data_IF_057387393608
#
_entry.id   IF_057387393608
#
_cell.length_a   1.000
_cell.length_b   1.000
_cell.length_c   1.000
_cell.angle_alpha   90.00
_cell.angle_beta   90.00
_cell.angle_gamma   90.00
#
_symmetry.space_group_name_H-M   'P 1'
#
loop_
_entity.id
_entity.type
_entity.pdbx_description
1 polymer ?
#
# COMPACT_ATOMS: atom_id res chain seq x y z
N UNK A 1 38.33 34.68 -31.32
CA UNK A 1 38.20 34.70 -29.29
C UNK A 1 37.17 33.49 -29.17
N UNK A 2 38.24 32.39 -29.03
CA UNK A 2 39.78 32.13 -28.22
C UNK A 2 39.93 32.55 -27.00
N UNK A 3 39.52 31.86 -26.14
CA UNK A 3 39.81 31.08 -24.89
C UNK A 3 39.96 32.28 -23.50
N UNK A 4 39.19 31.52 -22.85
CA UNK A 4 39.32 31.78 -21.31
C UNK A 4 38.13 30.53 -20.20
N UNK A 5 39.38 29.45 -20.38
CA UNK A 5 39.65 28.74 -19.53
C UNK A 5 40.18 28.05 -18.61
N UNK A 6 39.76 28.92 -17.42
CA UNK A 6 40.48 28.87 -16.08
C UNK A 6 40.19 27.84 -15.24
N UNK A 7 40.63 26.30 -14.82
CA UNK A 7 41.13 26.03 -13.54
C UNK A 7 40.53 26.27 -11.91
N UNK A 8 39.97 25.54 -12.16
CA UNK A 8 38.86 25.15 -11.16
C UNK A 8 39.97 23.97 -10.68
N UNK A 9 40.43 24.00 -9.47
CA UNK A 9 41.17 22.09 -8.73
C UNK A 9 40.04 21.50 -8.46
N UNK A 10 40.55 20.22 -8.36
CA UNK A 10 39.78 18.83 -8.39
C UNK A 10 39.40 18.87 -6.84
N UNK A 11 38.21 18.95 -6.87
CA UNK A 11 37.46 18.71 -5.29
C UNK A 11 37.47 17.36 -4.90
N UNK A 12 38.48 16.57 -3.83
CA UNK A 12 39.15 15.66 -3.01
C UNK A 12 37.31 14.38 -2.63
N UNK A 13 37.40 13.47 -3.26
CA UNK A 13 36.13 12.83 -2.94
C UNK A 13 35.82 13.01 -1.17
N UNK A 14 34.84 12.76 -0.85
CA UNK A 14 34.06 13.12 0.49
C UNK A 14 34.34 11.31 0.61
N UNK A 15 35.24 11.14 1.81
CA UNK A 15 34.82 9.87 2.03
C UNK A 15 33.44 9.61 3.23
N UNK A 16 32.71 8.90 2.60
CA UNK A 16 31.27 8.50 3.20
C UNK A 16 31.79 7.39 4.36
N UNK A 17 31.17 7.42 5.55
CA UNK A 17 31.42 6.42 7.33
C UNK A 17 31.15 5.01 6.15
N UNK A 18 31.81 4.68 6.82
CA UNK A 18 31.39 2.75 6.46
C UNK A 18 30.26 2.74 7.15
N UNK A 19 29.52 1.88 6.35
CA UNK A 19 28.06 1.25 6.50
C UNK A 19 28.13 0.21 7.17
N UNK A 20 27.44 -0.07 8.41
CA UNK A 20 26.84 -1.28 9.54
C UNK A 20 27.36 -2.60 9.09
N UNK A 21 27.64 -3.99 9.60
CA UNK A 21 28.01 -5.20 8.87
C UNK A 21 26.60 -5.18 8.81
N UNK A 22 26.37 -5.75 7.16
CA UNK A 22 25.07 -6.28 7.21
C UNK A 22 24.94 -7.93 8.07
N UNK A 23 23.84 -7.58 8.61
CA UNK A 23 23.48 -9.15 9.65
C UNK A 23 22.75 -10.33 8.19
N UNK A 24 23.35 -10.93 8.48
CA UNK A 24 22.81 -12.14 7.69
C UNK A 24 21.77 -12.68 8.41
N UNK A 25 20.24 -12.74 7.84
CA UNK A 25 19.18 -13.88 8.53
C UNK A 25 19.89 -15.35 8.96
N UNK A 26 19.84 -15.46 10.54
CA UNK A 26 20.04 -16.79 10.62
C UNK A 26 18.16 -17.35 10.16
N UNK A 27 18.06 -18.43 9.94
CA UNK A 27 17.59 -19.56 9.31
C UNK A 27 16.71 -19.59 11.11
N UNK A 28 15.63 -19.15 11.11
CA UNK A 28 14.30 -19.52 12.33
C UNK A 28 13.60 -20.61 11.36
N UNK A 29 14.45 -22.16 11.72
CA UNK A 29 13.69 -23.38 11.58
C UNK A 29 12.26 -23.71 12.59
N UNK A 30 11.12 -23.48 12.02
CA UNK A 30 10.21 -24.59 12.55
C UNK A 30 10.19 -24.56 13.61
N UNK A 31 9.29 -23.94 14.63
CA UNK A 31 8.82 -24.65 15.80
C UNK A 31 7.19 -24.51 16.03
N UNK A 32 6.10 -25.45 15.38
CA UNK A 32 5.07 -25.82 15.51
C UNK A 32 4.42 -26.54 17.06
N UNK A 33 3.51 -25.10 18.00
CA UNK A 33 2.73 -25.70 18.77
C UNK A 33 3.05 -25.89 20.05
N UNK A 34 2.90 -25.35 21.02
CA UNK A 34 2.32 -25.71 22.26
C UNK A 34 1.67 -24.48 23.10
N UNK A 35 0.20 -24.52 23.19
CA UNK A 35 -0.84 -23.89 23.74
C UNK A 35 -0.98 -25.17 24.83
N UNK A 36 -0.84 -24.05 26.36
CA UNK A 36 -0.93 -24.66 27.78
C UNK A 36 -1.21 -23.11 28.76
N UNK A 37 -2.96 -22.94 28.94
CA UNK A 37 -2.60 -22.57 30.02
C UNK A 37 -2.39 -21.42 30.92
N UNK A 38 -2.53 -20.23 30.64
CA UNK A 38 -2.25 -19.40 31.68
C UNK A 38 -3.42 -18.92 32.31
N UNK A 39 -3.71 -19.44 33.83
CA UNK A 39 -4.48 -18.88 34.76
C UNK A 39 -3.39 -18.38 35.88
N UNK A 40 -4.34 -17.21 36.63
CA UNK A 40 -3.46 -15.93 37.65
C UNK A 40 -2.88 -16.80 38.67
N UNK A 41 -2.07 -15.85 38.92
CA UNK A 41 -0.89 -16.46 40.08
C UNK A 41 -1.25 -15.74 41.34
N UNK A 42 -1.30 -17.04 42.42
CA UNK A 42 -1.43 -16.98 43.70
C UNK A 42 -0.35 -16.46 44.23
N UNK A 43 -0.17 -15.02 44.80
CA UNK A 43 0.66 -14.72 46.19
C UNK A 43 0.31 -15.35 46.86
N UNK A 44 1.76 -16.28 47.35
CA UNK A 44 1.86 -16.68 48.54
C UNK A 44 3.05 -16.21 49.52
N UNK A 45 2.53 -15.08 50.31
CA UNK A 45 3.29 -15.30 51.53
C UNK A 45 3.63 -16.17 52.24
N UNK A 46 4.95 -16.13 52.19
CA UNK A 46 5.35 -17.21 53.84
C UNK A 46 6.33 -16.59 54.79
N UNK A 47 5.96 -16.16 55.80
CA UNK A 47 6.25 -15.85 56.81
C UNK A 47 7.63 -16.53 57.65
N UNK A 48 7.75 -16.00 57.94
CA UNK A 48 9.53 -15.62 59.23
C UNK A 48 8.61 -16.44 60.42
N UNK A 49 9.37 -17.89 60.81
CA UNK A 49 9.13 -18.60 61.76
C UNK A 49 10.27 -19.61 61.63
N UNK A 50 11.01 -20.43 62.82
CA UNK A 50 11.49 -20.34 64.25
C UNK A 50 12.60 -20.93 64.03
N UNK A 51 13.35 -20.24 64.62
CA UNK A 51 14.17 -20.64 66.09
C UNK A 51 14.31 -22.19 66.20
N UNK A 52 15.50 -22.89 66.24
CA UNK A 52 16.43 -24.05 66.41
C UNK A 52 17.46 -23.94 67.26
N UNK A 53 17.69 -23.55 68.66
CA UNK A 53 19.12 -24.30 68.99
C UNK A 53 19.59 -25.16 68.83
N UNK A 54 21.37 -25.64 69.11
CA UNK A 54 21.48 -26.74 69.08
C UNK A 54 21.50 -27.51 70.29
N UNK A 55 21.66 -28.57 70.50
CA UNK A 55 21.51 -29.15 72.04
C UNK A 55 22.86 -29.29 72.50
N UNK A 56 22.76 -29.19 73.76
CA UNK A 56 24.41 -29.84 74.51
C UNK A 56 23.66 -31.45 75.08
N UNK A 57 24.89 -32.11 75.26
CA UNK A 57 25.05 -33.15 75.46
C UNK A 57 26.25 -33.83 75.81
N UNK A 58 26.99 -33.81 76.51
CA UNK A 58 27.53 -34.32 77.65
C UNK A 58 27.60 -36.19 77.41
N UNK A 59 28.86 -36.66 77.88
CA UNK A 59 28.96 -37.51 78.51
C UNK A 59 30.83 -37.60 79.20
N UNK A 60 30.15 -38.71 80.69
CA UNK A 60 31.59 -38.35 81.17
C UNK A 60 32.45 -39.53 81.09
N UNK A 61 34.02 -39.28 82.36
CA UNK A 61 34.87 -40.60 81.95
C UNK A 61 34.57 -41.87 82.59
N UNK A 62 34.92 -43.01 82.01
CA UNK A 62 35.33 -43.95 82.16
C UNK A 62 37.16 -45.00 82.58
N UNK A 63 37.65 -45.23 83.66
CA UNK A 63 38.70 -45.14 83.69
C UNK A 63 38.67 -46.99 83.52
N UNK A 64 40.31 -47.26 82.96
CA UNK A 64 40.91 -48.32 83.68
C UNK A 64 40.99 -49.75 82.83
N UNK A 65 42.19 -50.28 81.77
CA UNK A 65 42.23 -51.50 81.79
C UNK A 65 43.60 -51.68 80.65
N UNK A 66 44.26 -52.07 81.19
CA UNK A 66 45.41 -52.82 80.36
C UNK A 66 45.23 -53.79 79.73
N UNK A 67 45.44 -54.54 79.05
CA UNK A 67 46.35 -55.50 79.15
C UNK A 67 47.58 -55.81 78.13
N UNK A 68 48.82 -56.00 78.32
CA UNK A 68 49.58 -57.29 77.37
C UNK A 68 49.75 -56.88 76.37
N UNK A 69 51.86 -56.67 76.08
CA UNK A 69 52.19 -57.10 75.24
C UNK A 69 51.47 -57.80 74.40
N UNK A 70 51.24 -58.18 73.01
CA UNK A 70 51.17 -58.94 71.83
C UNK A 70 51.94 -58.37 70.99
N UNK A 71 53.34 -58.79 70.24
CA UNK A 71 54.00 -58.82 69.10
C UNK A 71 53.08 -58.83 67.83
N UNK A 72 53.16 -57.57 66.49
CA UNK A 72 51.94 -57.32 65.88
C UNK A 72 52.19 -59.10 64.60
N UNK A 73 50.91 -59.68 65.30
CA UNK A 73 50.31 -60.45 63.92
C UNK A 73 50.49 -59.44 62.71
N UNK A 74 51.13 -60.34 61.73
CA UNK A 74 51.11 -59.96 60.02
C UNK A 74 50.14 -59.07 59.52
N UNK A 75 48.73 -59.45 60.36
CA UNK A 75 47.46 -58.76 59.90
C UNK A 75 47.38 -57.19 60.41
N UNK A 76 47.65 -56.78 61.58
CA UNK A 76 47.57 -55.60 62.16
C UNK A 76 49.01 -54.20 61.56
N UNK A 77 49.68 -54.69 60.93
CA UNK A 77 50.30 -53.80 60.08
C UNK A 77 49.64 -53.90 58.71
N UNK A 78 49.08 -54.74 57.95
CA UNK A 78 48.36 -54.62 56.96
C UNK A 78 46.83 -54.14 57.11
N UNK A 79 46.18 -53.83 58.04
CA UNK A 79 45.61 -52.99 58.08
C UNK A 79 46.01 -51.31 58.63
N UNK A 80 46.86 -51.39 59.13
CA UNK A 80 47.11 -49.55 59.39
C UNK A 80 48.00 -49.42 58.10
N UNK A 81 49.00 -50.20 57.32
CA UNK A 81 48.69 -49.70 55.83
C UNK A 81 48.13 -49.63 54.72
N UNK A 82 46.54 -50.21 55.06
CA UNK A 82 45.09 -50.11 54.13
C UNK A 82 45.11 -48.63 54.78
N UNK A 83 44.88 -48.42 56.01
CA UNK A 83 44.41 -46.98 56.51
C UNK A 83 45.08 -46.03 55.77
N UNK A 84 46.20 -45.99 56.10
CA UNK A 84 47.42 -45.05 55.35
C UNK A 84 47.14 -44.84 53.93
N UNK A 85 46.64 -45.64 53.53
CA UNK A 85 46.07 -46.20 51.89
C UNK A 85 44.90 -45.12 51.44
N UNK A 86 44.20 -45.50 52.64
CA UNK A 86 42.33 -44.88 52.15
C UNK A 86 42.39 -43.32 52.94
N UNK A 87 43.25 -43.29 54.22
CA UNK A 87 43.47 -41.63 54.38
C UNK A 87 44.58 -40.78 53.08
N UNK A 88 45.51 -41.48 52.19
CA UNK A 88 45.63 -40.56 50.90
C UNK A 88 44.99 -40.58 49.93
N UNK A 89 43.70 -41.62 49.52
CA UNK A 89 42.92 -41.81 48.46
C UNK A 89 41.96 -40.29 48.92
N UNK A 90 41.46 -41.01 50.16
CA UNK A 90 40.92 -39.69 51.01
C UNK A 90 41.25 -38.33 50.73
N UNK A 91 42.34 -38.03 50.75
CA UNK A 91 43.33 -36.58 50.82
C UNK A 91 43.34 -36.39 49.08
N UNK A 92 43.20 -36.65 48.51
CA UNK A 92 43.52 -37.08 46.93
C UNK A 92 42.00 -36.48 46.35
N UNK A 93 40.97 -37.29 46.56
CA UNK A 93 39.51 -37.04 46.48
C UNK A 93 38.96 -35.42 47.08
N UNK A 94 39.12 -35.19 48.40
CA UNK A 94 38.98 -33.91 48.68
C UNK A 94 40.00 -32.98 48.40
N UNK A 95 40.86 -33.09 47.79
CA UNK A 95 41.60 -32.17 46.78
C UNK A 95 41.24 -32.07 45.55
N UNK A 96 40.68 -32.87 44.85
CA UNK A 96 40.51 -32.75 43.52
C UNK A 96 38.52 -31.99 43.37
N UNK A 97 38.09 -32.56 44.57
CA UNK A 97 36.69 -32.10 45.04
C UNK A 97 36.97 -30.24 45.27
N UNK A 98 37.71 -29.82 46.14
CA UNK A 98 38.23 -28.62 46.51
C UNK A 98 38.47 -28.24 44.86
N UNK A 99 39.25 -28.76 43.95
CA UNK A 99 39.76 -28.02 42.88
C UNK A 99 38.29 -27.77 41.97
N UNK A 100 37.34 -28.59 41.84
CA UNK A 100 36.54 -28.89 40.94
C UNK A 100 35.23 -27.77 41.60
N UNK A 101 35.51 -27.64 42.71
CA UNK A 101 34.41 -26.79 43.54
C UNK A 101 34.72 -25.12 43.21
N UNK A 102 36.25 -25.17 43.07
CA UNK A 102 36.85 -23.84 42.66
C UNK A 102 36.75 -23.70 41.22
N UNK A 103 36.78 -24.05 40.33
CA UNK A 103 36.96 -24.11 39.29
C UNK A 103 34.88 -23.73 38.82
N UNK A 104 33.88 -24.58 39.67
CA UNK A 104 32.88 -24.62 39.13
C UNK A 104 32.52 -23.01 39.97
N UNK A 105 32.91 -22.41 40.95
CA UNK A 105 32.93 -21.05 41.48
C UNK A 105 33.44 -20.14 40.59
N UNK A 106 34.65 -20.73 39.96
CA UNK A 106 35.31 -19.38 39.26
C UNK A 106 34.08 -19.13 38.07
N UNK A 107 33.71 -20.10 37.48
CA UNK A 107 32.80 -20.44 35.94
C UNK A 107 31.32 -19.53 36.10
N UNK A 108 30.99 -20.08 37.29
CA UNK A 108 29.96 -19.17 37.71
C UNK A 108 29.93 -17.86 38.32
N UNK A 109 31.18 -17.39 38.65
CA UNK A 109 31.35 -15.88 38.99
C UNK A 109 31.86 -14.97 37.63
N UNK A 110 32.19 -16.12 36.55
CA UNK A 110 32.00 -15.09 35.16
C UNK A 110 30.89 -15.47 34.59
N UNK A 111 29.77 -16.28 34.74
CA UNK A 111 28.61 -16.52 34.27
C UNK A 111 27.85 -15.11 34.75
N UNK A 112 28.06 -15.18 35.73
CA UNK A 112 27.46 -13.68 36.21
C UNK A 112 27.51 -12.75 35.97
N UNK A 113 29.04 -12.27 35.75
CA UNK A 113 29.42 -11.09 35.43
C UNK A 113 29.43 -10.66 33.56
N UNK A 114 29.42 -11.77 33.01
CA UNK A 114 28.55 -11.99 31.80
C UNK A 114 27.48 -11.58 31.55
N UNK A 115 26.43 -11.80 32.60
CA UNK A 115 25.05 -11.96 32.22
C UNK A 115 25.00 -10.51 33.02
N UNK A 116 25.32 -9.98 34.15
CA UNK A 116 25.30 -8.82 34.63
C UNK A 116 25.63 -7.55 33.46
N UNK A 117 26.99 -7.94 32.90
CA UNK A 117 27.30 -7.46 31.48
C UNK A 117 25.95 -7.07 30.08
N UNK A 118 25.83 -8.25 30.40
CA UNK A 118 24.55 -8.34 29.01
C UNK A 118 23.31 -7.75 29.30
N UNK A 119 23.03 -7.65 30.78
CA UNK A 119 22.05 -7.34 31.24
C UNK A 119 22.02 -5.34 30.84
N UNK A 120 22.96 -4.99 31.67
CA UNK A 120 23.68 -3.55 31.82
C UNK A 120 23.55 -3.24 29.88
N UNK A 121 24.00 -3.74 28.87
CA UNK A 121 23.98 -3.52 27.75
C UNK A 121 22.45 -3.16 26.81
N UNK A 122 21.74 -4.71 27.36
CA UNK A 122 20.17 -4.57 26.87
C UNK A 122 19.28 -3.47 27.50
N UNK A 123 19.40 -3.10 28.39
CA UNK A 123 18.85 -1.65 29.51
C UNK A 123 19.37 -0.57 27.93
N UNK A 124 20.67 -0.53 28.28
CA UNK A 124 21.07 0.92 27.32
C UNK A 124 20.51 0.66 25.93
N UNK A 125 20.57 -0.38 25.04
CA UNK A 125 20.42 -0.50 24.20
C UNK A 125 18.70 0.34 24.04
N UNK A 126 18.07 -0.92 25.06
CA UNK A 126 16.63 -0.70 25.14
C UNK A 126 16.33 1.20 25.00
N UNK A 127 16.90 1.65 26.42
CA UNK A 127 16.74 3.00 26.48
C UNK A 127 17.24 3.76 24.90
N UNK A 128 17.96 3.46 24.37
CA UNK A 128 18.51 4.38 23.17
C UNK A 128 17.29 4.05 22.15
N UNK A 129 16.57 2.85 22.36
CA UNK A 129 15.78 3.05 21.30
C UNK A 129 14.62 3.49 21.37
N UNK A 130 13.86 3.89 23.08
CA UNK A 130 13.10 4.52 23.28
C UNK A 130 13.25 5.89 23.44
N UNK A 131 14.52 6.45 23.45
CA UNK A 131 15.16 7.77 22.65
C UNK A 131 14.74 7.96 21.50
N UNK A 132 15.47 7.30 20.93
CA UNK A 132 14.83 7.05 18.91
C UNK A 132 13.31 7.69 18.69
N UNK A 133 12.50 6.36 19.31
CA UNK A 133 11.54 6.62 19.49
C UNK A 133 10.30 7.52 19.69
N UNK A 134 11.29 8.50 21.07
CA UNK A 134 10.69 9.86 21.13
C UNK A 134 10.72 11.33 20.03
N UNK A 135 12.48 10.86 19.82
CA UNK A 135 13.09 11.65 18.63
C UNK A 135 11.85 11.93 17.57
N UNK A 136 11.92 10.23 17.35
CA UNK A 136 11.02 10.65 16.20
C UNK A 136 9.43 10.62 15.93
N UNK A 137 8.71 10.75 17.37
CA UNK A 137 7.60 10.98 17.38
C UNK A 137 7.32 12.94 18.06
N UNK A 138 8.23 13.17 18.32
CA UNK A 138 8.61 14.76 18.38
C UNK A 138 8.66 15.36 16.81
N UNK A 139 9.93 14.78 16.13
CA UNK A 139 9.70 14.77 14.68
C UNK A 139 8.14 14.55 14.16
N UNK A 140 7.31 13.92 14.26
CA UNK A 140 6.17 13.49 13.62
C UNK A 140 5.28 14.70 14.01
N UNK A 141 5.25 15.37 15.12
CA UNK A 141 4.62 16.07 16.04
C UNK A 141 4.58 17.51 15.22
N UNK A 142 5.78 17.93 15.34
CA UNK A 142 6.44 18.67 14.82
C UNK A 142 6.02 19.44 13.39
N UNK A 143 6.63 18.33 12.08
CA UNK A 143 5.98 18.01 10.97
C UNK A 143 4.48 18.19 10.96
N UNK A 144 3.75 17.51 11.70
CA UNK A 144 2.15 17.82 11.48
C UNK A 144 1.86 19.14 11.99
N UNK A 145 2.40 19.95 12.98
CA UNK A 145 2.10 21.63 13.36
C UNK A 145 2.72 21.93 11.68
N UNK A 146 4.07 21.81 11.40
CA UNK A 146 3.93 22.76 10.16
C UNK A 146 2.73 22.25 9.19
N UNK A 147 2.71 20.83 8.82
CA UNK A 147 1.19 21.04 8.29
C UNK A 147 -0.15 21.39 8.25
N UNK A 148 -0.25 21.40 9.48
CA UNK A 148 -1.43 22.09 9.37
C UNK A 148 -1.58 23.59 9.71
N UNK A 149 -0.25 24.31 9.76
CA UNK A 149 0.06 25.82 9.22
C UNK A 149 0.60 25.75 8.08
N UNK A 150 1.08 25.15 7.00
CA UNK A 150 1.02 25.49 6.01
C UNK A 150 -0.33 25.07 4.73
N UNK A 151 -1.49 23.48 5.56
CA UNK A 151 -2.64 23.72 4.66
C UNK A 151 -3.63 24.77 4.86
N UNK A 152 -3.88 25.87 5.72
CA UNK A 152 -4.58 26.89 5.57
C UNK A 152 -5.05 27.48 4.33
N UNK A 153 -4.63 27.30 3.38
CA UNK A 153 -4.53 28.18 2.14
C UNK A 153 -4.91 27.42 1.15
N UNK A 154 -4.98 26.25 0.74
CA UNK A 154 -5.28 25.62 -0.15
C UNK A 154 -6.15 24.41 -0.39
N UNK A 155 -7.03 23.69 1.17
CA UNK A 155 -7.82 23.60 0.63
C UNK A 155 -9.13 23.63 -0.37
N UNK A 156 -9.15 22.90 -1.37
CA UNK A 156 -10.23 23.09 -2.45
C UNK A 156 -11.37 23.05 -2.08
N UNK A 157 -12.44 23.80 -2.10
CA UNK A 157 -14.21 23.81 -1.85
C UNK A 157 -14.48 23.29 -2.54
N UNK A 158 -15.62 22.36 -2.39
CA UNK A 158 -16.61 21.48 -2.81
C UNK A 158 -17.08 22.44 -4.27
N UNK A 159 -17.13 23.35 -4.00
CA UNK A 159 -17.62 24.38 -5.42
C UNK A 159 -16.49 24.50 -6.72
N UNK A 160 -14.91 24.92 -5.83
CA UNK A 160 -14.13 24.67 -6.85
C UNK A 160 -13.76 23.02 -7.75
N UNK A 161 -13.83 22.44 -6.31
CA UNK A 161 -13.59 20.72 -6.89
C UNK A 161 -15.02 20.59 -8.45
N UNK A 162 -15.91 21.22 -7.92
CA UNK A 162 -17.29 21.19 -9.21
C UNK A 162 -16.75 21.66 -9.95
N UNK A 163 -16.36 22.87 -10.16
CA UNK A 163 -15.67 23.42 -11.34
C UNK A 163 -14.65 23.29 -11.85
N UNK A 164 -13.58 22.71 -11.63
CA UNK A 164 -12.64 22.07 -12.56
C UNK A 164 -13.50 20.55 -13.08
N UNK A 165 -14.11 19.90 -12.48
CA UNK A 165 -14.52 18.67 -13.03
C UNK A 165 -15.21 19.03 -13.91
N UNK A 166 -15.96 19.86 -13.61
CA UNK A 166 -16.95 20.12 -14.74
C UNK A 166 -16.60 21.03 -16.14
N UNK A 167 -15.66 21.53 -16.25
CA UNK A 167 -14.67 22.13 -16.90
C UNK A 167 -14.29 21.27 -18.10
N UNK A 168 -13.60 19.97 -17.14
CA UNK A 168 -12.83 19.00 -17.76
C UNK A 168 -13.86 18.32 -18.77
N UNK A 169 -15.03 17.92 -17.90
CA UNK A 169 -15.87 17.33 -18.76
C UNK A 169 -16.46 18.07 -19.86
N UNK A 170 -16.81 19.34 -19.99
CA UNK A 170 -17.33 20.48 -21.25
C UNK A 170 -16.42 19.92 -22.24
N UNK A 171 -14.86 20.36 -21.95
CA UNK A 171 -13.90 19.90 -22.50
C UNK A 171 -13.58 18.86 -23.77
N UNK A 172 -13.73 17.87 -22.71
CA UNK A 172 -14.02 16.53 -22.86
C UNK A 172 -14.84 16.00 -24.07
N UNK A 173 -16.28 16.24 -23.71
CA UNK A 173 -17.38 16.83 -24.34
C UNK A 173 -17.33 17.29 -25.96
N UNK A 174 -16.98 18.68 -25.48
CA UNK A 174 -17.05 19.59 -26.86
C UNK A 174 -15.29 18.73 -28.18
N UNK A 175 -14.61 18.24 -27.53
CA UNK A 175 -13.21 17.47 -28.23
C UNK A 175 -14.44 16.43 -28.59
N UNK A 176 -14.72 16.10 -27.94
CA UNK A 176 -15.53 14.67 -28.87
C UNK A 176 -16.83 14.55 -29.98
N UNK A 177 -17.39 15.64 -29.36
CA UNK A 177 -18.54 16.00 -30.77
C UNK A 177 -17.30 16.91 -31.52
N UNK A 178 -17.04 17.99 -31.65
CA UNK A 178 -16.18 18.55 -32.57
C UNK A 178 -15.79 17.72 -33.65
N UNK A 179 -14.68 16.76 -33.10
CA UNK A 179 -13.45 16.06 -33.58
C UNK A 179 -14.60 14.24 -34.37
N UNK A 180 -15.04 13.58 -33.88
CA UNK A 180 -16.03 13.05 -34.08
C UNK A 180 -16.98 12.62 -34.27
N UNK A 181 -18.60 13.49 -34.89
CA UNK A 181 -19.41 13.76 -35.30
C UNK A 181 -19.78 13.80 -36.62
N UNK A 182 -18.88 13.77 -37.87
CA UNK A 182 -18.44 13.67 -39.01
C UNK A 182 -19.03 12.11 -39.51
N UNK A 183 -19.06 11.84 -40.76
CA UNK A 183 -19.09 10.90 -41.24
C UNK A 183 -17.77 10.46 -41.44
N UNK A 184 -17.85 8.93 -40.87
CA UNK A 184 -16.52 8.03 -41.24
C UNK A 184 -15.71 8.35 -42.82
N UNK A 185 -14.29 8.84 -42.59
CA UNK A 185 -13.58 8.30 -44.18
C UNK A 185 -13.92 6.97 -44.68
N UNK A 186 -13.89 5.94 -43.54
CA UNK A 186 -13.82 4.75 -43.63
C UNK A 186 -13.74 3.33 -42.94
N UNK A 187 -15.13 2.63 -43.58
CA UNK A 187 -15.14 1.73 -42.55
C UNK A 187 -13.89 0.77 -42.20
N UNK A 188 -13.26 0.17 -43.30
CA UNK A 188 -12.09 -0.74 -43.34
C UNK A 188 -11.56 -0.28 -41.73
N UNK A 189 -11.43 1.14 -41.06
CA UNK A 189 -10.53 1.46 -40.01
C UNK A 189 -10.99 1.16 -38.88
N UNK A 190 -12.35 0.68 -39.26
CA UNK A 190 -12.70 0.43 -37.81
C UNK A 190 -12.74 -1.67 -37.27
N UNK A 191 -12.59 -2.32 -38.08
CA UNK A 191 -12.35 -3.59 -37.73
C UNK A 191 -11.03 -3.91 -36.89
N UNK A 192 -10.25 -3.58 -37.16
CA UNK A 192 -8.27 -3.77 -37.04
C UNK A 192 -8.41 -3.65 -34.87
N UNK A 193 -9.32 -2.47 -34.76
CA UNK A 193 -8.87 -1.55 -33.39
C UNK A 193 -9.58 -1.42 -32.41
N UNK A 194 -10.62 -2.76 -32.06
CA UNK A 194 -11.69 -2.99 -31.10
C UNK A 194 -10.88 -3.27 -30.08
N UNK A 195 -9.57 -4.29 -30.08
CA UNK A 195 -8.91 -4.58 -29.20
C UNK A 195 -8.06 -3.96 -28.26
N UNK A 196 -7.81 -2.45 -29.15
CA UNK A 196 -6.96 -1.27 -28.08
C UNK A 196 -8.47 -0.58 -27.46
N UNK A 197 -9.46 -0.39 -27.26
CA UNK A 197 -10.49 -0.38 -26.51
C UNK A 197 -11.06 -0.96 -25.56
N UNK A 198 -11.20 -1.79 -25.67
CA UNK A 198 -11.48 -3.01 -24.78
C UNK A 198 -10.57 -3.05 -23.60
N UNK A 199 -9.61 -2.65 -23.74
CA UNK A 199 -8.70 -2.49 -22.36
C UNK A 199 -9.43 -2.05 -21.22
N UNK A 200 -10.10 -0.60 -21.88
CA UNK A 200 -10.56 0.71 -21.37
C UNK A 200 -12.39 0.67 -20.96
N UNK A 201 -12.84 0.15 -21.62
CA UNK A 201 -14.16 -0.04 -22.19
C UNK A 201 -14.61 -1.13 -22.30
N UNK A 202 -15.39 -2.26 -21.48
CA UNK A 202 -15.96 -3.47 -21.75
C UNK A 202 -17.09 -3.42 -22.47
N UNK A 203 -17.16 -3.86 -23.67
CA UNK A 203 -18.08 -3.77 -24.98
C UNK A 203 -17.87 -4.39 -25.65
N UNK A 204 -18.74 -5.19 -26.16
CA UNK A 204 -18.84 -6.28 -26.98
C UNK A 204 -18.10 -5.41 -28.51
N UNK A 205 -17.45 -6.30 -29.55
CA UNK A 205 -16.99 -5.89 -30.66
C UNK A 205 -18.30 -5.36 -31.24
N UNK A 206 -19.62 -6.07 -31.55
CA UNK A 206 -20.78 -5.15 -32.19
C UNK A 206 -21.24 -4.33 -31.81
N UNK A 207 -21.20 -4.07 -30.41
CA UNK A 207 -21.85 -2.50 -30.06
C UNK A 207 -20.91 -1.63 -30.65
N UNK A 208 -19.86 -2.25 -30.12
CA UNK A 208 -18.76 -1.27 -30.47
C UNK A 208 -18.57 -0.66 -32.18
N UNK A 209 -18.79 -1.65 -32.98
CA UNK A 209 -18.85 -1.38 -34.64
C UNK A 209 -20.03 -0.61 -34.79
N UNK A 210 -21.34 -0.91 -33.81
CA UNK A 210 -22.37 -0.45 -33.86
C UNK A 210 -22.26 1.32 -33.58
N UNK A 211 -21.85 1.72 -32.43
CA UNK A 211 -21.09 3.11 -31.90
C UNK A 211 -20.23 3.87 -32.99
N UNK A 212 -19.36 2.76 -33.75
CA UNK A 212 -18.51 4.07 -34.69
C UNK A 212 -19.17 3.89 -36.19
N UNK A 213 -20.41 3.28 -36.27
CA UNK A 213 -20.78 3.97 -37.29
C UNK A 213 -21.87 4.75 -37.42
N UNK A 214 -22.14 5.04 -35.72
CA UNK A 214 -23.09 6.28 -36.03
C UNK A 214 -22.70 7.65 -35.68
N UNK A 215 -22.89 8.37 -36.13
CA UNK A 215 -21.56 9.84 -35.94
C UNK A 215 -21.90 10.45 -34.37
N UNK A 216 -23.48 10.48 -34.34
CA UNK A 216 -23.49 11.20 -33.09
C UNK A 216 -22.93 10.11 -32.04
N UNK A 217 -23.18 8.92 -31.59
CA UNK A 217 -23.38 7.67 -31.02
C UNK A 217 -21.19 7.80 -30.88
N UNK A 218 -20.72 7.81 -31.84
CA UNK A 218 -19.51 7.68 -32.17
C UNK A 218 -18.44 8.62 -31.41
N UNK A 219 -18.87 10.09 -31.14
CA UNK A 219 -18.83 11.00 -29.92
C UNK A 219 -19.08 10.83 -28.99
N UNK A 220 -19.96 9.46 -28.40
CA UNK A 220 -20.46 9.78 -27.14
C UNK A 220 -19.61 8.74 -26.93
N UNK A 221 -19.23 8.16 -27.65
CA UNK A 221 -18.24 6.66 -27.11
C UNK A 221 -16.74 7.02 -27.21
N UNK A 222 -16.45 8.15 -27.87
CA UNK A 222 -14.93 8.49 -28.07
C UNK A 222 -15.16 9.65 -26.22
N UNK A 223 -16.08 10.11 -25.95
CA UNK A 223 -15.74 10.87 -24.70
C UNK A 223 -16.21 9.62 -23.33
N UNK A 224 -16.35 8.61 -23.64
CA UNK A 224 -16.23 7.72 -22.70
C UNK A 224 -15.01 6.89 -22.29
N UNK A 225 -14.36 6.67 -23.58
CA UNK A 225 -13.28 6.70 -23.90
C UNK A 225 -12.45 6.87 -23.16
N UNK A 226 -12.17 8.31 -23.60
CA UNK A 226 -11.24 9.47 -22.89
C UNK A 226 -11.73 9.32 -20.99
N UNK A 227 -12.56 9.76 -20.50
CA UNK A 227 -13.07 9.47 -19.30
C UNK A 227 -12.08 7.97 -18.82
N UNK A 228 -12.64 7.06 -19.28
CA UNK A 228 -12.07 5.71 -18.82
C UNK A 228 -10.37 5.78 -18.87
N UNK A 229 -9.84 5.76 -19.96
CA UNK A 229 -8.54 5.98 -20.34
C UNK A 229 -7.68 7.27 -19.62
N UNK A 230 -8.29 8.33 -18.67
CA UNK A 230 -7.89 9.29 -18.18
C UNK A 230 -8.20 8.80 -16.52
N UNK A 231 -8.82 8.79 -16.65
CA UNK A 231 -9.29 7.58 -15.15
C UNK A 231 -8.16 6.32 -14.79
N UNK A 232 -8.45 5.79 -16.17
CA UNK A 232 -7.06 4.30 -15.97
C UNK A 232 -5.29 4.72 -15.73
N UNK A 233 -4.96 5.91 -16.44
CA UNK A 233 -3.89 6.49 -17.08
C UNK A 233 -3.28 7.66 -16.08
N UNK A 234 -4.37 8.85 -15.50
CA UNK A 234 -3.85 9.81 -15.18
C UNK A 234 -4.28 10.00 -13.33
N UNK A 235 -5.84 9.38 -13.53
CA UNK A 235 -6.28 9.95 -12.04
C UNK A 235 -5.32 8.62 -10.80
N UNK A 236 -4.69 8.86 -10.33
CA UNK A 236 -4.31 8.32 -8.85
C UNK A 236 -2.84 7.78 -9.42
N UNK A 237 -2.76 7.92 -10.28
CA UNK A 237 -1.45 7.37 -10.86
C UNK A 237 -0.40 8.86 -10.65
N UNK A 238 -0.38 10.10 -10.01
CA UNK A 238 0.45 10.50 -9.70
C UNK A 238 1.21 11.36 -10.70
N UNK A 239 0.83 11.12 -11.87
CA UNK A 239 1.90 11.77 -12.98
C UNK A 239 2.01 13.14 -13.65
N UNK A 240 1.67 13.89 -12.01
CA UNK A 240 2.30 15.62 -11.63
C UNK A 240 3.70 15.10 -11.16
N UNK A 241 3.74 14.21 -10.69
CA UNK A 241 5.46 14.06 -10.36
C UNK A 241 6.65 13.38 -10.99
N UNK A 242 7.98 13.52 -10.90
CA UNK A 242 8.62 12.66 -11.43
C UNK A 242 8.34 11.36 -11.62
N UNK A 243 8.98 10.58 -12.66
CA UNK A 243 8.29 9.16 -12.82
C UNK A 243 8.98 8.23 -11.75
N UNK A 244 9.56 8.61 -10.83
CA UNK A 244 10.44 7.77 -9.65
C UNK A 244 9.62 8.11 -8.82
N UNK A 245 9.58 9.42 -8.42
CA UNK A 245 8.48 9.56 -7.11
C UNK A 245 6.69 9.60 -6.94
N UNK A 246 6.74 9.85 -8.35
CA UNK A 246 5.50 9.17 -8.71
C UNK A 246 4.98 7.53 -8.36
N UNK A 247 5.70 7.09 -9.24
CA UNK A 247 6.06 5.78 -8.60
C UNK A 247 5.84 5.19 -7.07
N UNK A 248 6.81 5.77 -6.95
CA UNK A 248 7.11 5.22 -5.11
C UNK A 248 5.90 5.59 -4.59
N UNK A 249 5.34 7.19 -4.28
CA UNK A 249 3.81 7.24 -4.11
C UNK A 249 2.64 6.24 -4.20
N UNK A 250 2.63 6.17 -5.81
CA UNK A 250 1.87 5.26 -6.20
C UNK A 250 2.00 3.70 -5.37
N UNK A 251 2.80 3.02 -5.28
CA UNK A 251 2.82 1.98 -4.86
C UNK A 251 2.51 1.88 -3.35
N UNK A 252 3.05 2.82 -2.87
CA UNK A 252 2.72 2.55 -1.35
C UNK A 252 1.20 3.29 -1.03
N UNK A 253 0.60 4.07 -2.27
CA UNK A 253 -0.87 4.38 -1.50
C UNK A 253 -1.86 3.21 -2.12
N UNK A 254 -1.38 2.13 -3.05
CA UNK A 254 -1.90 1.41 -3.40
C UNK A 254 -1.38 0.13 -2.38
N UNK A 255 -0.50 -0.09 -2.20
CA UNK A 255 0.07 -1.24 -0.90
C UNK A 255 -1.18 -0.76 0.47
N UNK A 256 -1.52 0.44 0.97
CA UNK A 256 -2.36 0.89 1.82
C UNK A 256 -3.54 0.41 1.50
N UNK A 257 -4.27 0.85 -0.08
CA UNK A 257 -5.45 0.07 -0.07
C UNK A 257 -5.98 -0.77 -0.21
N UNK A 258 -5.05 -1.93 -0.22
CA UNK A 258 -5.26 -3.17 -0.16
C UNK A 258 -5.60 -3.94 0.94
N UNK A 259 -4.69 -2.92 2.10
CA UNK A 259 -5.26 -3.78 3.52
C UNK A 259 -6.65 -2.88 4.06
N UNK A 260 -7.27 -2.27 3.28
CA UNK A 260 -8.68 -1.16 3.36
C UNK A 260 -9.49 -2.26 2.41
N UNK A 261 -9.11 -2.73 1.20
CA UNK A 261 -10.34 -3.55 0.43
C UNK A 261 -10.76 -4.74 1.15
N UNK A 262 -10.02 -5.39 1.85
CA UNK A 262 -10.29 -6.74 2.95
C UNK A 262 -10.81 -6.60 4.04
N UNK A 263 -11.34 -5.12 4.07
CA UNK A 263 -11.64 -5.33 5.87
C UNK A 263 -12.76 -4.15 6.06
N UNK A 264 -13.57 -4.84 5.30
CA UNK A 264 -14.79 -3.76 5.53
C UNK A 264 -15.40 -3.34 6.50
N UNK A 265 -15.08 -3.90 7.49
CA UNK A 265 -15.51 -3.62 8.55
C UNK A 265 -13.84 -2.86 9.45
N UNK A 266 -13.10 -2.20 8.94
CA UNK A 266 -12.22 -1.45 9.76
C UNK A 266 -12.72 -0.24 10.09
N UNK A 267 -11.85 0.10 11.31
CA UNK A 267 -11.97 1.35 12.25
C UNK A 267 -11.46 2.98 10.91
N UNK A 268 -12.79 3.33 11.12
CA UNK A 268 -12.96 4.66 10.29
C UNK A 268 -11.75 5.36 10.39
N UNK A 269 -10.98 5.21 11.62
CA UNK A 269 -9.67 5.70 11.70
C UNK A 269 -8.31 5.48 10.65
N UNK A 270 -8.24 4.49 10.02
CA UNK A 270 -7.27 3.59 9.11
C UNK A 270 -7.15 4.55 8.06
N UNK A 271 -8.89 4.50 7.43
CA UNK A 271 -8.94 5.31 6.07
C UNK A 271 -8.38 6.93 6.07
N UNK A 272 -9.01 7.43 7.68
CA UNK A 272 -8.42 8.84 7.57
C UNK A 272 -6.83 8.93 7.70
N UNK A 273 -6.35 8.20 8.32
CA UNK A 273 -4.70 7.88 8.49
C UNK A 273 -4.37 8.03 6.92
N UNK A 274 -5.13 7.11 5.99
CA UNK A 274 -4.33 7.03 4.61
C UNK A 274 -4.66 8.04 3.97
N UNK A 275 -5.64 8.89 4.19
CA UNK A 275 -6.08 10.28 3.11
C UNK A 275 -5.52 10.98 3.36
N UNK A 276 -5.12 11.40 5.19
CA UNK A 276 -4.19 12.39 5.57
C UNK A 276 -2.64 12.25 4.98
N UNK A 277 -2.06 10.82 5.14
CA UNK A 277 -1.19 10.95 4.90
C UNK A 277 -0.56 10.77 3.43
N UNK A 278 -1.79 10.31 2.69
CA UNK A 278 -1.41 10.61 0.84
C UNK A 278 -1.20 12.24 0.66
N UNK A 279 -2.56 13.27 1.54
CA UNK A 279 -2.45 14.28 1.38
C UNK A 279 -0.94 15.31 1.65
N UNK A 280 -1.00 14.78 2.87
CA UNK A 280 0.84 15.50 3.78
C UNK A 280 1.88 15.12 2.67
N UNK A 281 1.89 13.43 2.37
CA UNK A 281 2.92 13.57 1.72
C UNK A 281 3.15 14.23 0.08
N UNK A 282 1.48 14.60 -0.64
CA UNK A 282 1.69 15.23 -1.81
C UNK A 282 2.01 16.67 -1.77
N UNK A 283 1.43 17.23 -0.78
CA UNK A 283 2.05 18.41 -0.42
C UNK A 283 3.68 18.92 0.01
N UNK A 284 4.18 17.49 0.20
CA UNK A 284 5.74 17.94 0.89
C UNK A 284 6.34 17.90 -0.48
N UNK A 285 5.37 16.80 -1.33
CA UNK A 285 6.51 16.20 -2.62
C UNK A 285 6.53 17.68 -3.48
N UNK A 286 4.98 18.52 -3.73
CA UNK A 286 5.25 19.53 -4.01
C UNK A 286 6.24 20.84 -3.68
N UNK A 287 6.16 21.08 -2.52
CA UNK A 287 7.15 22.01 -2.16
C UNK A 287 8.79 21.77 -1.96
N UNK A 288 9.16 20.06 -1.97
CA UNK A 288 10.29 19.65 -2.38
C UNK A 288 10.09 19.83 -4.00
N UNK A 289 9.77 19.72 -4.93
CA UNK A 289 9.77 20.58 -6.29
C UNK A 289 9.87 21.34 -6.18
N UNK A 290 9.41 22.12 -6.34
CA UNK A 290 9.48 23.77 -5.87
C UNK A 290 10.60 24.12 -5.29
N UNK A 291 11.12 23.46 -4.67
CA UNK A 291 12.51 23.60 -3.64
C UNK A 291 13.44 23.48 -4.43
N UNK A 292 13.31 22.57 -5.49
CA UNK A 292 14.48 21.82 -6.41
C UNK A 292 13.98 21.81 -7.78
N UNK A 293 13.54 23.21 -8.09
CA UNK A 293 12.71 23.45 -9.42
C UNK A 293 14.04 23.71 -10.45
N UNK A 294 15.26 24.13 -10.05
CA UNK A 294 16.52 23.96 -11.27
C UNK A 294 17.28 22.96 -11.62
N UNK A 295 17.12 21.86 -10.49
CA UNK A 295 17.54 20.49 -10.52
C UNK A 295 17.37 19.07 -10.61
N UNK A 296 15.54 19.63 -10.83
CA UNK A 296 15.20 17.94 -11.09
C UNK A 296 14.32 18.35 -12.67
N UNK A 297 14.97 17.42 -13.16
CA UNK A 297 14.40 16.87 -14.52
C UNK A 297 12.83 16.71 -14.31
N UNK A 298 12.16 18.10 -14.95
CA UNK A 298 10.73 17.35 -15.06
C UNK A 298 10.17 16.74 -16.39
N UNK A 299 10.10 15.07 -16.35
CA UNK A 299 9.72 14.33 -17.22
C UNK A 299 8.39 13.74 -17.80
N UNK A 300 7.68 15.02 -17.03
CA UNK A 300 6.16 15.32 -17.53
C UNK A 300 5.88 15.19 -19.06
N UNK A 301 7.06 16.16 -19.55
CA UNK A 301 6.57 17.05 -20.86
C UNK A 301 6.60 15.63 -22.07
N UNK A 302 7.90 14.73 -21.69
CA UNK A 302 8.14 13.67 -22.60
C UNK A 302 6.96 12.40 -21.76
N UNK A 303 6.41 12.63 -21.13
CA UNK A 303 5.40 11.36 -20.65
C UNK A 303 3.81 11.91 -21.56
N UNK A 304 3.64 13.18 -21.37
CA UNK A 304 2.28 13.60 -22.06
C UNK A 304 2.91 13.32 -23.54
N UNK A 305 3.49 13.59 -24.06
CA UNK A 305 4.08 13.73 -25.43
C UNK A 305 3.56 12.34 -25.93
N UNK A 306 4.38 11.20 -24.85
CA UNK A 306 4.45 9.86 -25.52
C UNK A 306 2.85 9.35 -25.69
N UNK A 307 2.10 9.73 -24.85
CA UNK A 307 0.69 9.26 -24.34
C UNK A 307 -0.39 9.82 -25.25
N UNK A 308 -0.48 11.18 -25.65
CA UNK A 308 -0.88 12.03 -26.58
C UNK A 308 -0.92 11.83 -27.69
N UNK A 309 0.43 11.16 -28.40
CA UNK A 309 1.18 10.40 -29.30
C UNK A 309 0.18 9.23 -29.74
N UNK A 310 0.21 7.93 -28.91
CA UNK A 310 -0.44 6.93 -28.46
C UNK A 310 -1.91 7.27 -29.11
N UNK A 311 -2.43 7.99 -27.95
CA UNK A 311 -3.94 8.07 -27.78
C UNK A 311 -4.31 9.02 -29.54
N UNK A 312 -3.24 10.02 -29.85
CA UNK A 312 -3.77 10.35 -30.74
C UNK A 312 -3.43 9.25 -31.96
N UNK A 313 -2.69 8.45 -32.51
CA UNK A 313 -2.83 7.51 -33.47
C UNK A 313 -3.89 6.47 -33.32
N UNK A 314 -4.60 6.32 -31.85
CA UNK A 314 -5.84 5.09 -31.73
C UNK A 314 -6.70 5.96 -32.15
N UNK A 315 -6.98 7.44 -32.02
CA UNK A 315 -8.26 8.16 -32.45
C UNK A 315 -8.25 8.71 -33.82
N UNK A 316 -7.27 8.96 -34.38
CA UNK A 316 -7.15 9.90 -35.54
C UNK A 316 -8.15 9.10 -37.09
N UNK A 317 -8.20 7.51 -36.84
CA UNK A 317 -8.97 7.44 -37.95
C UNK A 317 -10.28 7.28 -37.91
N UNK A 318 -10.78 7.73 -36.93
CA UNK A 318 -12.01 7.89 -36.86
C UNK A 318 -12.40 9.53 -36.63
N UNK A 319 -11.44 10.50 -36.94
CA UNK A 319 -11.43 11.97 -37.59
C UNK A 319 -11.62 12.23 -38.96
N UNK A 320 -12.13 13.50 -39.11
CA UNK A 320 -11.60 13.79 -40.59
C UNK A 320 -10.20 15.03 -40.45
N UNK A 321 -9.94 15.21 -38.95
CA UNK A 321 -9.47 16.21 -38.53
C UNK A 321 -7.72 15.79 -38.89
N UNK A 322 -6.72 17.07 -38.75
CA UNK A 322 -5.32 16.31 -38.90
C UNK A 322 -4.80 15.70 -37.94
N UNK A 323 -3.92 15.26 -38.27
CA UNK A 323 -3.74 14.55 -36.52
C UNK A 323 -2.91 15.51 -35.48
N UNK A 324 -2.28 16.29 -36.16
CA UNK A 324 -1.83 17.41 -35.30
C UNK A 324 -2.83 18.21 -34.42
N UNK A 325 -3.78 18.36 -34.91
CA UNK A 325 -5.00 19.29 -34.29
C UNK A 325 -5.37 18.41 -32.80
N UNK A 326 -5.73 16.86 -33.37
CA UNK A 326 -5.91 16.18 -32.80
C UNK A 326 -5.30 16.07 -31.36
N UNK A 327 -3.95 16.01 -31.47
CA UNK A 327 -2.26 16.09 -30.81
C UNK A 327 -2.92 16.80 -30.19
N UNK A 328 -2.71 18.08 -30.72
CA UNK A 328 -2.66 19.46 -29.94
C UNK A 328 -3.78 19.87 -28.66
N UNK A 329 -5.24 19.29 -29.03
CA UNK A 329 -6.60 19.25 -28.27
C UNK A 329 -6.07 18.03 -27.28
N UNK A 330 -5.85 17.16 -27.28
CA UNK A 330 -5.46 15.98 -26.61
C UNK A 330 -4.47 16.33 -25.29
N UNK A 331 -3.41 17.12 -25.60
CA UNK A 331 -2.91 17.21 -24.83
C UNK A 331 -3.00 18.24 -23.60
N UNK A 332 -3.53 19.50 -24.62
CA UNK A 332 -4.49 20.49 -23.30
C UNK A 332 -5.55 19.42 -22.46
N UNK A 333 -6.43 18.89 -22.79
CA UNK A 333 -6.93 18.20 -22.05
C UNK A 333 -5.91 16.90 -20.86
N UNK A 334 -4.93 16.32 -21.45
CA UNK A 334 -4.35 15.24 -20.10
C UNK A 334 -3.60 16.67 -19.18
N UNK A 335 -3.13 17.63 -19.60
CA UNK A 335 -2.63 18.54 -19.03
C UNK A 335 -3.70 19.04 -17.72
N UNK A 336 -4.95 19.22 -18.10
CA UNK A 336 -6.15 20.00 -17.39
C UNK A 336 -6.39 18.44 -16.23
N UNK A 337 -5.84 17.64 -17.05
CA UNK A 337 -6.35 15.74 -16.01
C UNK A 337 -5.43 16.07 -15.11
N UNK A 338 -4.12 16.01 -15.18
CA UNK A 338 -2.78 16.44 -14.43
C UNK A 338 -3.01 17.62 -13.54
N UNK A 339 -3.45 18.33 -13.29
CA UNK A 339 -3.53 19.36 -12.86
C UNK A 339 -4.81 19.33 -12.19
N UNK A 340 -5.93 18.89 -12.50
CA UNK A 340 -6.88 18.10 -11.32
C UNK A 340 -6.44 17.19 -10.41
N UNK A 341 -6.08 16.13 -11.19
CA UNK A 341 -5.09 15.20 -10.49
C UNK A 341 -4.49 14.89 -8.88
N UNK A 342 -3.46 16.07 -9.55
CA UNK A 342 -2.76 17.11 -8.34
C UNK A 342 -3.93 17.79 -7.33
N UNK A 343 -4.61 18.48 -7.10
CA UNK A 343 -5.55 19.42 -7.07
C UNK A 343 -6.19 18.28 -5.76
N UNK A 344 -6.69 17.08 -6.26
CA UNK A 344 -7.16 15.82 -5.85
C UNK A 344 -6.56 15.54 -4.90
N UNK A 345 -5.01 15.52 -4.84
CA UNK A 345 -4.46 14.45 -4.46
C UNK A 345 -3.81 15.09 -3.16
N UNK A 346 -3.99 16.54 -3.03
CA UNK A 346 -3.53 17.59 -2.06
C UNK A 346 -4.53 17.40 -1.19
N UNK A 347 -6.01 16.91 -1.47
CA UNK A 347 -6.91 17.16 -0.52
C UNK A 347 -6.93 16.01 0.44
N UNK A 348 -7.25 16.22 2.14
CA UNK A 348 -7.52 14.99 3.09
C UNK A 348 -8.38 14.25 2.77
N UNK A 349 -9.86 15.24 2.00
CA UNK A 349 -11.06 14.13 1.64
C UNK A 349 -10.85 13.32 0.64
N UNK A 350 -11.36 12.14 0.53
CA UNK A 350 -10.80 11.30 -0.78
C UNK A 350 -12.11 11.22 -1.25
N UNK A 351 -11.56 11.51 -2.79
CA UNK A 351 -12.27 11.95 -3.87
C UNK A 351 -12.69 10.57 -4.65
N UNK A 352 -13.47 10.47 -5.40
CA UNK A 352 -13.33 8.78 -5.88
C UNK A 352 -14.22 9.27 -7.05
N UNK A 353 -13.79 8.48 -8.47
CA UNK A 353 -14.61 8.49 -9.57
C UNK A 353 -15.90 7.56 -9.52
N UNK A 354 -17.13 7.46 -9.94
CA UNK A 354 -18.16 6.56 -10.12
C UNK A 354 -18.15 6.67 -11.22
N UNK A 355 -17.79 5.70 -12.04
CA UNK A 355 -17.99 4.64 -13.27
C UNK A 355 -19.29 4.17 -13.78
N UNK A 356 -20.00 3.97 -12.40
CA UNK A 356 -21.44 3.11 -12.61
C UNK A 356 -21.26 1.55 -12.51
N UNK A 357 -21.25 0.88 -10.87
CA UNK A 357 -20.16 -0.37 -11.07
C UNK A 357 -21.05 -1.36 -11.82
N UNK A 358 -21.83 -0.97 -12.73
CA UNK A 358 -22.58 -2.07 -13.48
C UNK A 358 -23.21 -1.40 -14.54
N UNK A 359 -22.12 -1.18 -15.46
CA UNK A 359 -22.79 -1.11 -16.75
C UNK A 359 -22.11 -2.06 -17.67
N UNK A 360 -22.94 -2.24 -18.84
CA UNK A 360 -24.38 -2.04 -18.81
C UNK A 360 -24.99 -2.89 -17.78
N UNK A 361 -26.61 -1.65 -17.66
CA UNK A 361 -27.27 -2.34 -16.00
C UNK A 361 -28.45 -1.25 -16.22
N UNK A 362 -28.97 -1.35 -15.27
CA UNK A 362 -30.58 -0.58 -14.73
C UNK A 362 -29.65 1.21 -14.54
N UNK A 363 -30.44 1.95 -15.07
CA UNK A 363 -30.57 3.45 -15.01
C UNK A 363 -31.05 3.56 -13.59
N UNK A 364 -29.77 4.27 -12.52
CA UNK A 364 -29.98 4.54 -11.12
C UNK A 364 -30.32 6.18 -11.41
N UNK A 365 -31.60 6.78 -10.95
CA UNK A 365 -32.28 8.25 -11.33
C UNK A 365 -31.36 8.99 -10.23
N UNK A 366 -31.20 8.50 -8.94
CA UNK A 366 -30.99 8.90 -7.75
C UNK A 366 -29.46 9.65 -8.00
N UNK A 367 -28.36 8.49 -8.79
CA UNK A 367 -27.33 8.88 -8.74
C UNK A 367 -26.74 9.00 -10.48
N UNK A 368 -27.49 8.80 -11.37
CA UNK A 368 -27.05 8.94 -13.02
C UNK A 368 -27.97 9.92 -13.47
N UNK A 369 -27.77 10.61 -14.56
CA UNK A 369 -28.43 11.39 -15.08
C UNK A 369 -28.56 10.94 -17.12
N UNK A 370 -29.51 11.22 -17.58
CA UNK A 370 -28.67 11.54 -18.86
C UNK A 370 -28.35 12.71 -20.05
N UNK A 371 -27.58 12.59 -21.00
CA UNK A 371 -27.16 13.64 -21.95
C UNK A 371 -28.10 14.68 -21.93
N UNK A 372 -27.67 15.98 -22.03
CA UNK A 372 -28.47 17.29 -22.10
C UNK A 372 -29.91 17.39 -21.19
N UNK A 373 -30.01 16.16 -19.91
CA UNK A 373 -30.89 16.72 -18.58
C UNK A 373 -32.20 16.15 -19.70
N UNK A 374 -32.52 15.18 -20.40
CA UNK A 374 -33.73 14.70 -20.49
C UNK A 374 -33.87 13.87 -19.44
N UNK A 375 -35.41 13.76 -19.26
CA UNK A 375 -35.95 13.13 -18.01
C UNK A 375 -36.35 11.12 -19.17
N UNK A 376 -36.00 10.66 -17.72
CA UNK A 376 -36.04 8.74 -18.94
C UNK A 376 -37.11 8.56 -18.73
N UNK A 377 -37.70 8.32 -20.10
CA UNK A 377 -39.25 8.16 -20.45
C UNK A 377 -39.43 6.76 -20.83
N UNK A 378 -39.10 5.90 -19.47
CA UNK A 378 -39.10 4.89 -19.71
C UNK A 378 -39.03 3.91 -18.28
N UNK A 379 -40.07 2.90 -18.23
CA UNK A 379 -39.72 2.36 -17.14
C UNK A 379 -38.84 1.50 -16.65
N UNK A 380 -37.98 0.63 -18.16
CA UNK A 380 -37.22 -0.13 -17.61
C UNK A 380 -35.49 0.71 -18.60
N UNK A 381 -34.77 1.68 -18.58
CA UNK A 381 -33.99 2.09 -19.22
C UNK A 381 -33.00 1.60 -18.66
N UNK A 382 -31.79 1.07 -19.46
CA UNK A 382 -30.34 0.50 -19.16
C UNK A 382 -29.52 1.32 -19.55
N UNK A 383 -28.74 1.49 -18.50
CA UNK A 383 -27.08 2.44 -19.04
C UNK A 383 -26.40 1.57 -19.70
N UNK A 384 -25.61 2.25 -21.08
CA UNK A 384 -24.97 1.46 -21.59
C UNK A 384 -23.73 1.96 -21.32
N UNK A 385 -23.02 3.43 -21.46
CA UNK A 385 -22.07 3.99 -21.69
C UNK A 385 -22.12 5.27 -20.65
N UNK A 386 -21.27 5.25 -19.91
CA UNK A 386 -20.52 6.41 -19.07
C UNK A 386 -20.18 7.34 -19.91
N UNK A 387 -20.83 8.55 -20.13
CA UNK A 387 -20.35 9.43 -20.99
C UNK A 387 -19.44 10.72 -20.19
N UNK A 388 -19.39 10.42 -18.29
CA UNK A 388 -18.73 11.45 -17.54
C UNK A 388 -19.44 10.56 -16.08
N UNK A 389 -17.55 10.24 -15.68
CA UNK A 389 -18.14 9.87 -14.40
C UNK A 389 -18.35 10.28 -13.11
N UNK A 390 -19.45 10.34 -12.68
CA UNK A 390 -19.68 10.94 -10.83
C UNK A 390 -18.54 11.18 -10.15
N UNK A 391 -18.56 11.64 -9.28
CA UNK A 391 -17.92 12.33 -8.08
C UNK A 391 -18.61 12.10 -6.87
N UNK A 392 -17.59 10.96 -6.40
CA UNK A 392 -18.19 10.73 -4.52
C UNK A 392 -16.63 11.23 -3.77
N UNK A 393 -17.48 11.95 -2.83
CA UNK A 393 -16.69 12.41 -1.86
C UNK A 393 -16.63 11.40 -0.74
N UNK A 394 -15.39 11.59 0.60
CA UNK A 394 -15.65 10.77 1.80
C UNK A 394 -14.78 11.59 2.58
N UNK A 395 -15.79 12.02 3.57
CA UNK A 395 -14.79 12.95 4.85
C UNK A 395 -14.56 14.37 4.07
N UNK A 396 -14.39 15.67 5.02
CA UNK A 396 -14.35 16.83 5.23
C UNK A 396 -13.47 17.24 4.34
N UNK A 397 -13.25 18.38 4.36
CA UNK A 397 -11.54 19.33 3.90
C UNK A 397 -11.34 18.78 5.61
N UNK A 398 -12.39 19.31 6.58
CA UNK A 398 -11.34 19.43 7.64
C UNK A 398 -10.71 18.30 8.19
N UNK A 399 -10.88 16.98 7.74
CA UNK A 399 -10.12 15.45 7.97
C UNK A 399 -11.69 15.04 8.79
N UNK A 400 -12.95 15.37 8.74
CA UNK A 400 -13.61 14.45 9.90
C UNK A 400 -14.80 13.97 8.94
N UNK A 401 -15.19 13.40 9.30
CA UNK A 401 -16.75 12.11 8.61
C UNK A 401 -16.92 11.00 7.70
N UNK A 402 -15.23 10.80 7.67
CA UNK A 402 -14.45 9.65 6.89
C UNK A 402 -16.15 8.25 6.41
N UNK A 403 -16.32 8.08 7.54
CA UNK A 403 -17.63 7.27 7.33
C UNK A 403 -18.61 7.71 6.24
N UNK A 404 -19.06 8.95 6.19
CA UNK A 404 -19.66 9.63 4.78
C UNK A 404 -19.43 9.58 3.72
N UNK A 405 -20.10 8.73 2.91
CA UNK A 405 -19.97 9.03 1.61
C UNK A 405 -21.04 10.21 0.94
N UNK A 406 -20.53 11.15 0.61
CA UNK A 406 -21.37 12.34 -0.18
C UNK A 406 -20.87 12.19 -2.31
N UNK A 407 -22.15 12.20 -2.74
CA UNK A 407 -22.15 12.23 -4.35
C UNK A 407 -21.98 13.57 -4.26
N UNK A 408 -21.27 14.20 -4.70
CA UNK A 408 -20.88 15.76 -5.20
C UNK A 408 -21.42 15.81 -6.63
N UNK A 409 -21.05 14.79 -7.99
CA UNK A 409 -21.55 15.10 -9.22
C UNK A 409 -22.43 13.62 -9.51
N UNK A 410 -23.56 13.73 -10.13
CA UNK A 410 -24.21 12.84 -10.94
C UNK A 410 -23.19 11.77 -11.80
N UNK A 411 -23.51 11.01 -12.31
CA UNK A 411 -22.54 10.15 -13.38
C UNK A 411 -23.71 10.37 -14.86
N UNK A 412 -22.83 10.88 -15.86
CA UNK A 412 -23.29 11.15 -17.15
C UNK A 412 -23.64 10.19 -17.75
N UNK A 413 -24.22 9.71 -18.26
CA UNK A 413 -24.66 8.23 -19.40
C UNK A 413 -25.49 8.00 -20.35
N UNK A 414 -25.56 7.30 -21.29
CA UNK A 414 -26.30 7.26 -22.55
C UNK A 414 -26.71 5.60 -22.10
N UNK A 415 -28.00 5.76 -22.30
CA UNK A 415 -29.21 4.84 -22.46
C UNK A 415 -29.26 4.31 -24.05
N UNK A 416 -28.79 4.96 -25.61
CA UNK A 416 -28.76 4.60 -26.47
C UNK A 416 -28.38 3.22 -27.16
N UNK A 417 -28.89 2.12 -27.34
CA UNK A 417 -28.05 0.90 -27.99
C UNK A 417 -28.07 1.68 -29.05
N UNK A 418 -26.74 1.32 -30.29
CA UNK A 418 -26.60 1.48 -31.51
C UNK A 418 -27.63 0.92 -32.29
N UNK A 419 -28.41 0.90 -33.07
CA UNK A 419 -29.36 0.26 -33.64
C UNK A 419 -28.38 -0.82 -35.15
N UNK A 420 -28.11 -2.06 -34.86
CA UNK A 420 -28.13 -2.66 -35.28
C UNK A 420 -28.74 -3.18 -36.69
N UNK A 421 -29.22 -2.43 -37.00
CA UNK A 421 -29.49 -2.97 -38.51
C UNK A 421 -28.78 -3.96 -39.44
N UNK A 422 -29.18 -5.25 -39.08
CA UNK A 422 -29.50 -5.98 -39.01
C UNK A 422 -30.06 -6.11 -40.39
N UNK A 423 -29.37 -5.95 -41.73
CA UNK A 423 -30.24 -5.90 -42.66
C UNK A 423 -30.89 -6.68 -42.68
N UNK A 424 -32.01 -6.68 -42.51
CA UNK A 424 -33.25 -7.76 -43.01
C UNK A 424 -33.32 -8.27 -44.56
N UNK A 425 -32.69 -9.18 -44.43
CA UNK A 425 -32.43 -9.74 -45.43
C UNK A 425 -33.65 -10.12 -46.01
N UNK A 426 -34.41 -8.78 -46.61
CA UNK A 426 -35.07 -8.93 -47.54
C UNK A 426 -34.13 -8.84 -48.84
N UNK A 427 -34.39 -10.34 -49.29
CA UNK A 427 -34.04 -10.84 -50.36
C UNK A 427 -35.73 -10.72 -51.29
N UNK A 428 -35.53 -10.01 -51.98
CA UNK A 428 -36.94 -9.98 -52.72
C UNK A 428 -37.30 -10.79 -53.18
N UNK A 429 -37.88 -12.10 -52.82
CA UNK A 429 -38.52 -13.15 -53.69
C UNK A 429 -37.99 -14.68 -52.99
N UNK A 430 -37.87 -15.03 -51.80
CA UNK A 430 -38.09 -16.14 -51.36
C UNK A 430 -39.50 -16.34 -50.72
N UNK A 431 -39.86 -17.58 -50.82
CA UNK A 431 -41.08 -17.83 -51.11
C UNK A 431 -41.49 -18.08 -49.22
N UNK A 432 -42.97 -17.75 -49.31
CA UNK A 432 -43.52 -17.62 -47.76
C UNK A 432 -43.37 -19.50 -47.17
N UNK A 433 -42.18 -19.45 -46.70
CA UNK A 433 -42.26 -20.82 -45.81
C UNK A 433 -42.75 -20.92 -44.35
N UNK A 434 -44.33 -20.86 -44.23
CA UNK A 434 -45.11 -20.80 -43.18
C UNK A 434 -44.16 -21.50 -41.99
N UNK A 435 -43.84 -21.35 -41.00
CA UNK A 435 -43.09 -21.95 -39.38
C UNK A 435 -44.21 -22.68 -39.18
N UNK A 436 -44.39 -24.23 -39.40
CA UNK A 436 -45.10 -25.31 -39.19
C UNK A 436 -44.91 -26.11 -37.83
N UNK A 437 -45.00 -24.78 -36.57
CA UNK A 437 -44.66 -25.35 -35.64
C UNK A 437 -45.68 -25.76 -34.45
N UNK A 438 -46.56 -26.61 -34.88
CA UNK A 438 -47.54 -27.25 -34.36
C UNK A 438 -47.76 -29.02 -34.62
N UNK A 439 -46.73 -29.94 -34.04
CA UNK A 439 -46.88 -31.26 -33.79
C UNK A 439 -45.74 -31.71 -33.89
N UNK A 440 -45.24 -32.46 -32.43
CA UNK A 440 -45.91 -33.86 -31.99
C UNK A 440 -45.30 -34.18 -30.59
N UNK A 441 -46.34 -34.45 -29.58
CA UNK A 441 -46.49 -35.53 -28.49
C UNK A 441 -45.73 -36.56 -29.21
N UNK A 442 -44.52 -36.86 -28.33
CA UNK A 442 -44.65 -38.61 -27.22
C UNK A 442 -43.81 -38.35 -26.43
#
# INVERSE_FOLDING_TARGET
MADIVSDLPPVPPKSLPPLPPREVPRDEGTLLSKQAELAPDRRYSWETTDDFSPPASNYAPIATSQPADQVPSVEDNALVQKLAETERDLSEERRTHQQKLAEVEHYLSQERRTHQQTALNLRQKEQTANEFQQYWRDAINELNRYLRLSHGNSQMTDDVLVQHVNHLRQSIMEFSAQYFSDKLPSLKAIRDRHSLFEEHIAISRSEWEGYMRSASLRANFIQAFLWAFINGEIFGKFCWMTDKSGSSVRHMYESFGQLYEESEDLVPDARQKCSMWRANTCNLMLDTMELQREEVYDDRPEWVKRIVGTVTKLLYPFSREKPATIRDRLQELFEMSIVLDQAISRQVAMVTWDFGAQIPGPFDPTRMVLEGGSQPTGENLVARLVLAPGLLKRGRASGDRFDEITQVLSTVVSCELPAHRVASDRSPGGPSVKPNWFNKRK
#
